data_IF_323210711606
#
_entry.id   IF_323210711606
#
_cell.length_a   1.000
_cell.length_b   1.000
_cell.length_c   1.000
_cell.angle_alpha   90.00
_cell.angle_beta   90.00
_cell.angle_gamma   90.00
#
_symmetry.space_group_name_H-M   'P 1'
#
loop_
_entity.id
_entity.type
_entity.pdbx_description
1 polymer ?
#
# COMPACT_ATOMS: atom_id res chain seq x y z
N UNK A 1 3.09 17.70 2.33
CA UNK A 1 3.14 18.38 1.50
C UNK A 1 3.98 18.15 0.02
N UNK A 2 3.81 18.40 -0.98
CA UNK A 2 3.70 17.84 -2.49
C UNK A 2 4.43 19.17 -3.26
N UNK A 3 4.87 18.85 -4.57
CA UNK A 3 5.39 20.34 -5.88
C UNK A 3 4.25 20.63 -6.75
N UNK A 4 2.77 20.17 -6.63
CA UNK A 4 1.85 20.52 -7.26
C UNK A 4 1.05 21.39 -6.21
N UNK A 5 0.15 22.31 -6.32
CA UNK A 5 -1.15 22.99 -5.79
C UNK A 5 -1.87 22.06 -5.37
N UNK A 6 -2.64 21.97 -4.12
CA UNK A 6 -3.40 21.42 -3.48
C UNK A 6 -4.57 22.18 -3.04
N UNK A 7 -5.59 21.38 -3.02
CA UNK A 7 -6.84 22.17 -1.99
C UNK A 7 -6.63 21.53 -0.73
N UNK A 8 -6.92 22.24 0.12
CA UNK A 8 -6.60 21.56 1.63
C UNK A 8 -8.33 21.68 1.83
N UNK A 9 -8.35 20.95 3.61
CA UNK A 9 -9.63 20.31 3.55
C UNK A 9 -10.87 21.20 4.07
N UNK A 10 -10.65 22.40 4.48
CA UNK A 10 -11.32 23.35 4.81
C UNK A 10 -11.59 24.48 3.56
N UNK A 11 -11.17 24.21 2.48
CA UNK A 11 -11.57 25.26 1.63
C UNK A 11 -12.08 23.80 0.41
N UNK A 12 -12.14 22.43 0.25
CA UNK A 12 -12.60 22.15 -0.79
C UNK A 12 -14.23 22.24 -0.47
N UNK A 13 -14.62 22.25 -1.93
CA UNK A 13 -16.12 22.34 -1.92
C UNK A 13 -16.61 21.53 -3.18
N UNK A 14 -17.76 21.09 -2.95
CA UNK A 14 -18.43 20.18 -4.27
C UNK A 14 -18.26 18.59 -3.90
N UNK A 15 -17.76 18.32 -5.22
CA UNK A 15 -17.45 17.17 -5.38
C UNK A 15 -16.04 16.51 -4.18
N UNK A 16 -15.37 16.85 -4.27
CA UNK A 16 -13.78 17.13 -3.41
C UNK A 16 -14.21 17.09 -2.12
N UNK A 17 -15.00 17.74 -1.52
CA UNK A 17 -15.23 17.98 -0.09
C UNK A 17 -16.36 16.47 0.57
N UNK A 18 -17.48 16.29 -0.33
CA UNK A 18 -18.04 15.07 -0.22
C UNK A 18 -16.65 13.18 -0.30
N UNK A 19 -15.42 13.85 -1.01
CA UNK A 19 -14.34 12.86 -0.79
C UNK A 19 -13.85 12.91 -0.14
N UNK A 20 -13.10 13.85 0.53
CA UNK A 20 -12.43 14.22 1.99
C UNK A 20 -13.09 13.81 2.72
N UNK A 21 -14.67 13.81 3.06
CA UNK A 21 -15.49 13.87 4.33
C UNK A 21 -15.93 12.48 4.21
N UNK A 22 -15.32 11.36 3.00
CA UNK A 22 -15.27 10.10 2.98
C UNK A 22 -13.68 9.12 3.27
N UNK A 23 -13.11 9.77 2.87
CA UNK A 23 -11.55 9.48 3.22
C UNK A 23 -10.94 9.72 4.51
N UNK A 24 -11.43 11.16 5.25
CA UNK A 24 -10.59 11.95 6.30
C UNK A 24 -10.65 10.96 7.14
N UNK A 25 -9.30 11.35 8.20
CA UNK A 25 -9.42 10.34 9.62
C UNK A 25 -9.63 11.84 10.65
N UNK A 26 -9.48 11.35 11.98
CA UNK A 26 -9.54 11.89 13.22
C UNK A 26 -9.11 13.58 12.62
N UNK A 27 -9.87 13.81 13.42
CA UNK A 27 -9.54 15.71 13.70
C UNK A 27 -9.40 16.54 11.94
N UNK A 28 -9.73 15.86 11.38
CA UNK A 28 -9.93 16.63 9.64
C UNK A 28 -8.88 16.25 8.60
N UNK A 29 -7.55 15.50 9.15
CA UNK A 29 -6.70 14.98 8.38
C UNK A 29 -7.01 13.95 7.25
N UNK A 30 -6.29 14.82 6.06
CA UNK A 30 -6.43 14.07 4.90
C UNK A 30 -4.82 13.43 4.38
N UNK A 31 -5.24 12.07 4.19
CA UNK A 31 -3.66 11.70 4.06
C UNK A 31 -2.79 12.36 2.35
N UNK A 32 -1.39 12.84 2.68
CA UNK A 32 -0.83 13.64 1.55
C UNK A 32 -1.33 12.81 0.03
N UNK A 33 -1.24 11.72 0.06
CA UNK A 33 -1.28 10.94 -1.07
C UNK A 33 -2.77 11.19 -1.73
N UNK A 34 -3.80 11.14 -0.77
CA UNK A 34 -5.48 11.77 -1.34
C UNK A 34 -5.24 13.43 -1.55
N UNK A 35 -5.02 14.20 -0.64
CA UNK A 35 -4.32 15.93 -1.68
C UNK A 35 -4.11 15.65 -2.64
N UNK A 36 -3.03 14.86 -2.93
CA UNK A 36 -2.52 15.22 -4.04
C UNK A 36 -3.83 15.19 -5.56
N UNK A 37 -4.19 14.14 -5.55
CA UNK A 37 -5.82 14.20 -5.90
C UNK A 37 -6.54 15.23 -6.17
N UNK A 38 -6.48 16.08 -5.06
CA UNK A 38 -7.28 17.29 -5.23
C UNK A 38 -8.61 18.21 -6.49
N UNK A 39 -7.30 18.36 -7.14
CA UNK A 39 -7.56 19.04 -8.66
C UNK A 39 -8.12 18.10 -9.32
N UNK A 40 -8.24 17.04 -9.38
CA UNK A 40 -8.93 16.22 -10.22
C UNK A 40 -9.33 14.92 -9.39
N UNK A 41 -10.44 14.99 -8.34
CA UNK A 41 -11.23 14.54 -7.20
C UNK A 41 -11.60 13.23 -7.99
N UNK A 42 -11.79 12.58 -9.16
CA UNK A 42 -12.23 11.38 -9.93
C UNK A 42 -11.03 10.25 -9.63
N UNK A 43 -9.47 11.00 -9.64
CA UNK A 43 -8.72 10.20 -9.47
C UNK A 43 -8.60 9.72 -7.84
N UNK A 44 -8.98 10.35 -6.96
CA UNK A 44 -9.14 9.51 -5.71
C UNK A 44 -10.11 8.92 -5.60
N UNK A 45 -11.40 8.83 -6.04
CA UNK A 45 -11.80 7.74 -6.32
C UNK A 45 -11.34 6.34 -7.13
N UNK A 46 -10.44 6.46 -7.78
CA UNK A 46 -9.81 5.06 -8.18
C UNK A 46 -8.76 4.46 -7.55
N UNK A 47 -8.32 5.34 -6.76
CA UNK A 47 -6.70 5.45 -5.67
C UNK A 47 -7.52 4.46 -5.23
N UNK A 48 -9.08 5.13 -3.91
CA UNK A 48 -9.64 4.29 -2.92
C UNK A 48 -9.88 3.40 -3.42
N UNK A 49 -10.45 2.87 -4.61
CA UNK A 49 -11.14 2.08 -4.73
C UNK A 49 -10.01 0.75 -5.19
N UNK A 50 -9.27 1.37 -5.70
CA UNK A 50 -8.62 -0.19 -5.87
C UNK A 50 -7.22 -0.05 -4.48
N UNK A 51 -7.10 0.81 -3.68
CA UNK A 51 -6.79 0.54 -2.70
C UNK A 51 -7.27 -0.21 -1.55
N UNK A 52 -8.93 -0.17 -1.48
CA UNK A 52 -9.47 -0.70 -0.55
C UNK A 52 -9.64 -2.17 -1.19
N UNK A 53 -9.57 -2.78 -2.47
CA UNK A 53 -9.50 -3.51 -2.88
C UNK A 53 -8.56 -4.48 -2.66
N UNK A 54 -7.56 -4.43 -2.95
CA UNK A 54 -6.36 -5.11 -2.80
C UNK A 54 -5.63 -5.25 -1.39
N UNK A 55 -5.94 -4.45 -0.84
CA UNK A 55 -5.69 -4.50 0.76
C UNK A 55 -6.43 -5.14 1.48
N UNK A 56 -7.59 -4.58 1.66
CA UNK A 56 -8.45 -4.41 2.78
C UNK A 56 -10.44 -5.20 2.64
N UNK A 57 -10.19 -5.34 1.76
CA UNK A 57 -11.30 -6.44 0.94
C UNK A 57 -11.35 -7.49 1.70
N UNK A 58 -12.72 -8.04 2.15
CA UNK A 58 -13.04 -9.66 2.16
C UNK A 58 -13.07 -10.65 1.75
N UNK A 59 -13.21 -10.33 0.29
CA UNK A 59 -12.94 -11.20 -0.67
C UNK A 59 -11.15 -11.85 -0.69
N UNK A 60 -10.61 -11.29 -0.23
CA UNK A 60 -9.01 -11.16 0.17
C UNK A 60 -8.64 -12.71 0.81
N UNK A 61 -7.76 -13.58 0.85
CA UNK A 61 -7.15 -14.25 1.54
C UNK A 61 -6.19 -14.28 1.86
N UNK A 62 -5.38 -13.43 1.33
CA UNK A 62 -3.87 -13.57 2.03
C UNK A 62 -3.92 -12.45 3.35
N UNK A 63 -3.33 -12.68 4.63
CA UNK A 63 -3.49 -11.86 4.97
C UNK A 63 -3.33 -10.27 5.24
N UNK A 64 -4.07 -9.72 5.48
CA UNK A 64 -4.06 -8.46 5.71
C UNK A 64 -2.07 -7.68 6.00
N UNK A 65 -1.81 -8.24 7.08
CA UNK A 65 -0.65 -7.97 7.59
C UNK A 65 0.95 -8.02 6.10
N UNK A 66 0.40 -8.90 5.61
CA UNK A 66 1.39 -9.62 4.98
C UNK A 66 1.44 -8.80 3.32
N UNK A 67 -0.24 -8.33 2.76
CA UNK A 67 -0.34 -7.39 1.85
C UNK A 67 0.44 -6.19 2.12
N UNK A 68 0.41 -5.65 3.30
CA UNK A 68 0.99 -4.49 3.75
C UNK A 68 3.09 -4.55 3.73
N UNK A 69 3.52 -5.55 4.19
CA UNK A 69 4.64 -6.52 3.95
C UNK A 69 5.38 -5.97 2.66
N UNK A 70 4.42 -6.71 1.42
CA UNK A 70 4.82 -6.61 0.19
C UNK A 70 4.38 -5.48 -0.71
N UNK A 71 3.65 -4.18 0.44
CA UNK A 71 3.74 -3.13 -0.07
C UNK A 71 4.77 -2.22 0.80
N UNK A 72 5.15 -2.53 1.70
CA UNK A 72 6.25 -2.11 2.47
C UNK A 72 7.62 -2.32 1.07
N UNK A 73 7.55 -3.85 1.10
CA UNK A 73 8.89 -4.10 0.11
C UNK A 73 8.48 -3.13 -1.26
N UNK A 74 7.83 -3.29 -2.22
CA UNK A 74 8.02 -2.94 -3.67
C UNK A 74 8.00 -1.15 -3.11
N UNK A 75 7.58 -0.36 -1.37
CA UNK A 75 7.84 0.85 -1.76
C UNK A 75 9.15 0.89 -1.29
N UNK A 76 10.04 -0.11 -0.75
CA UNK A 76 11.31 0.29 -0.56
C UNK A 76 11.93 0.19 -1.65
N UNK A 77 11.52 -0.50 -2.58
CA UNK A 77 12.82 -0.85 -3.97
C UNK A 77 12.49 0.17 -5.09
N UNK A 78 11.21 0.96 -5.05
CA UNK A 78 11.06 2.39 -5.64
C UNK A 78 11.65 3.13 -4.69
N UNK A 79 12.22 3.34 -3.57
CA UNK A 79 12.81 4.42 -2.75
C UNK A 79 11.76 5.34 -2.22
N UNK A 80 10.56 4.66 -2.25
CA UNK A 80 9.46 5.31 -1.89
C UNK A 80 9.30 6.09 -0.29
N UNK A 81 10.17 6.65 0.22
CA UNK A 81 10.21 6.68 1.75
C UNK A 81 8.90 7.37 2.64
N UNK A 82 8.04 8.16 1.71
CA UNK A 82 6.78 8.42 2.56
C UNK A 82 5.49 7.32 2.65
N UNK A 83 5.64 6.05 1.69
CA UNK A 83 5.04 4.62 1.11
C UNK A 83 5.71 3.54 2.48
N UNK A 84 7.00 3.59 2.19
CA UNK A 84 7.51 2.56 3.43
C UNK A 84 6.73 3.33 4.73
N UNK A 85 7.60 4.71 5.19
CA UNK A 85 6.79 4.84 6.75
C UNK A 85 5.52 4.67 6.93
N UNK A 86 4.57 5.35 6.33
CA UNK A 86 2.92 5.00 5.73
C UNK A 86 2.78 4.31 6.31
N UNK A 87 2.95 2.92 5.25
CA UNK A 87 2.42 1.41 5.39
C UNK A 87 3.04 0.47 6.33
N UNK A 88 4.38 1.01 6.84
CA UNK A 88 4.92 0.30 7.88
C UNK A 88 4.32 0.83 9.14
N UNK A 89 4.15 1.93 9.58
CA UNK A 89 3.14 2.24 10.45
C UNK A 89 1.56 1.12 10.61
N UNK A 90 1.08 0.94 9.17
CA UNK A 90 -0.10 0.70 9.35
C UNK A 90 -0.12 -1.14 9.38
N UNK A 91 1.53 -1.83 9.32
CA UNK A 91 1.97 -3.57 9.41
C UNK A 91 2.31 -3.34 10.67
N UNK A 92 2.64 -2.69 11.49
CA UNK A 92 3.03 -2.47 13.06
C UNK A 92 1.03 -2.75 13.80
N UNK A 93 0.47 -1.93 13.64
CA UNK A 93 -1.12 -2.40 14.02
C UNK A 93 -1.52 -3.09 14.33
N UNK A 94 -1.40 -3.71 12.52
CA UNK A 94 -1.85 -5.30 11.86
C UNK A 94 -1.11 -6.67 13.05
N UNK A 95 0.29 -6.17 12.73
CA UNK A 95 0.88 -7.25 13.63
C UNK A 95 0.70 -7.56 14.77
N UNK A 96 0.68 -6.70 15.37
CA UNK A 96 0.61 -6.45 17.44
C UNK A 96 1.71 -6.99 17.95
N UNK A 97 2.72 -6.61 17.14
CA UNK A 97 4.30 -7.95 16.91
C UNK A 97 5.43 -6.73 17.17
N UNK A 98 5.78 -5.77 17.76
CA UNK A 98 6.57 -4.99 17.51
C UNK A 98 8.06 -5.52 17.21
N UNK A 99 8.70 -6.27 17.62
CA UNK A 99 9.83 -7.25 17.38
C UNK A 99 10.17 -7.61 16.06
N UNK A 100 9.02 -8.45 16.02
CA UNK A 100 8.77 -9.46 14.39
C UNK A 100 8.39 -8.09 13.60
N UNK A 101 8.10 -7.30 13.62
CA UNK A 101 7.55 -5.82 12.41
C UNK A 101 9.15 -5.22 12.31
N UNK A 102 9.57 -4.91 13.16
CA UNK A 102 10.94 -3.99 13.38
C UNK A 102 11.83 -5.22 12.45
N UNK A 103 12.28 -6.38 12.63
CA UNK A 103 12.84 -7.45 12.23
C UNK A 103 12.81 -7.54 10.43
N UNK A 104 11.25 -7.51 10.52
CA UNK A 104 10.12 -7.60 8.93
C UNK A 104 11.69 -6.05 7.90
N UNK A 105 11.08 -5.16 8.63
CA UNK A 105 11.59 -3.87 8.15
C UNK A 105 12.95 -4.09 8.22
N UNK A 106 13.86 -4.09 8.62
CA UNK A 106 15.43 -4.45 8.50
C UNK A 106 15.90 -5.48 7.41
N UNK A 107 14.74 -6.51 7.25
CA UNK A 107 15.29 -7.24 6.05
C UNK A 107 14.69 -6.85 4.77
N UNK A 108 14.04 -6.16 4.70
CA UNK A 108 13.30 -5.08 3.46
C UNK A 108 13.97 -3.96 3.29
N UNK A 109 15.03 -3.10 4.24
CA UNK A 109 16.02 -2.40 4.45
C UNK A 109 17.29 -2.84 3.85
N UNK A 110 17.46 -3.53 4.48
CA UNK A 110 18.56 -4.89 3.79
C UNK A 110 18.86 -5.28 2.39
N UNK A 111 17.81 -5.47 1.59
CA UNK A 111 17.09 -5.81 0.67
C UNK A 111 17.51 -7.82 0.39
N UNK A 112 17.38 -8.04 1.99
CA UNK A 112 17.70 -9.22 2.18
C UNK A 112 15.93 -10.10 2.61
N UNK A 113 15.42 -10.24 1.73
CA UNK A 113 14.21 -10.89 2.54
C UNK A 113 14.36 -12.92 2.90
N UNK A 114 15.69 -13.17 2.79
CA UNK A 114 15.69 -14.80 3.73
C UNK A 114 15.78 -14.26 5.02
N UNK A 115 16.78 -12.97 5.16
CA UNK A 115 16.86 -12.93 6.80
C UNK A 115 15.45 -12.06 7.92
N UNK A 116 14.36 -12.49 6.95
CA UNK A 116 13.35 -11.69 7.59
C UNK A 116 12.20 -13.20 8.00
N UNK A 117 11.62 -12.64 9.42
CA UNK A 117 11.15 -14.23 9.91
C UNK A 117 9.83 -14.04 9.59
N UNK A 118 9.76 -14.71 8.02
CA UNK A 118 8.57 -14.77 7.36
C UNK A 118 8.88 -16.52 6.57
N UNK A 119 7.45 -17.07 6.53
CA UNK A 119 7.57 -18.41 5.95
C UNK A 119 8.00 -18.68 4.48
N UNK A 120 8.62 -20.06 4.23
CA UNK A 120 9.34 -19.80 2.67
C UNK A 120 8.10 -19.33 1.80
N UNK A 121 6.96 -19.33 1.99
CA UNK A 121 6.23 -18.99 0.73
C UNK A 121 5.90 -17.63 0.32
N UNK A 122 5.87 -17.17 1.80
CA UNK A 122 6.18 -15.66 1.91
C UNK A 122 7.37 -14.66 1.34
N UNK A 123 8.36 -15.46 1.72
CA UNK A 123 9.62 -15.24 0.73
C UNK A 123 10.00 -15.08 -0.85
N UNK A 124 8.84 -16.28 -1.26
CA UNK A 124 8.73 -16.98 -2.64
C UNK A 124 7.65 -15.09 -3.18
N UNK A 125 6.64 -15.39 -2.46
CA UNK A 125 5.80 -13.84 -2.53
C UNK A 125 6.46 -13.07 -2.54
N UNK A 126 7.90 -12.16 -2.28
CA UNK A 126 8.53 -11.04 -2.07
C UNK A 126 9.23 -11.24 -3.42
N UNK A 127 9.79 -11.96 -3.61
CA UNK A 127 11.15 -12.37 -5.02
C UNK A 127 9.66 -12.68 -6.11
N UNK A 128 8.89 -13.20 -6.33
CA UNK A 128 7.69 -12.20 -7.24
C UNK A 128 7.91 -11.03 -7.14
N UNK A 129 7.14 -10.21 -6.02
CA UNK A 129 6.82 -8.79 -5.63
C UNK A 129 8.00 -8.14 -6.57
N UNK A 130 9.56 -8.86 -6.24
CA UNK A 130 10.66 -7.79 -6.92
C UNK A 130 10.88 -7.67 -8.24
N UNK A 131 10.71 -8.81 -8.79
CA UNK A 131 10.59 -9.24 -10.28
C UNK A 131 9.80 -8.26 -11.03
N UNK A 132 8.84 -8.28 -10.84
CA UNK A 132 7.42 -7.66 -11.08
C UNK A 132 7.79 -6.24 -10.60
N UNK A 133 8.17 -5.64 -10.00
CA UNK A 133 8.59 -4.03 -9.42
C UNK A 133 9.98 -3.39 -10.50
N UNK A 134 10.65 -4.27 -10.54
CA UNK A 134 12.33 -4.06 -11.15
C UNK A 134 12.62 -4.24 -12.20
N UNK A 135 11.85 -5.17 -12.90
CA UNK A 135 12.40 -5.84 -14.09
C UNK A 135 10.77 -6.69 -14.72
N UNK A 136 9.52 -5.73 -14.54
CA UNK A 136 8.18 -6.39 -15.24
C UNK A 136 8.07 -7.81 -16.63
N UNK A 137 8.68 -6.87 -17.35
CA UNK A 137 9.00 -7.13 -18.70
C UNK A 137 9.48 -8.86 -19.06
N UNK A 138 10.57 -9.23 -17.53
CA UNK A 138 11.33 -10.52 -17.21
C UNK A 138 10.16 -11.47 -16.77
N UNK A 139 9.14 -11.14 -16.15
CA UNK A 139 7.89 -11.82 -15.44
C UNK A 139 7.26 -12.97 -16.67
N UNK A 140 7.60 -13.94 -16.36
CA UNK A 140 7.85 -15.13 -17.34
C UNK A 140 6.39 -16.49 -16.49
N UNK A 141 6.18 -17.82 -16.88
CA UNK A 141 5.23 -18.56 -16.64
C UNK A 141 5.98 -19.77 -14.99
N UNK A 142 7.47 -19.46 -15.59
CA UNK A 142 7.90 -20.33 -14.52
C UNK A 142 7.78 -19.73 -13.24
N UNK A 143 8.01 -17.80 -12.78
CA UNK A 143 7.39 -17.48 -11.87
C UNK A 143 6.33 -17.66 -10.95
N UNK A 144 5.53 -17.65 -12.01
CA UNK A 144 3.82 -18.16 -11.41
C UNK A 144 3.85 -19.45 -11.05
N UNK A 145 4.24 -20.66 -11.54
CA UNK A 145 4.81 -22.33 -11.60
C UNK A 145 5.58 -22.05 -9.67
N UNK A 146 6.49 -21.06 -9.79
CA UNK A 146 7.44 -21.25 -8.16
C UNK A 146 6.16 -20.91 -7.31
N UNK A 147 5.58 -19.60 -7.65
CA UNK A 147 4.63 -19.10 -6.50
C UNK A 147 3.24 -20.81 -6.09
N UNK A 148 2.96 -21.29 -7.07
CA UNK A 148 1.56 -22.35 -6.80
C UNK A 148 2.46 -23.23 -5.95
N UNK A 149 3.56 -23.83 -6.67
CA UNK A 149 4.85 -24.74 -5.98
C UNK A 149 5.27 -24.64 -4.06
N UNK A 150 4.89 -23.42 -4.09
CA UNK A 150 5.32 -22.44 -2.79
C UNK A 150 3.68 -22.94 -1.93
N UNK A 151 2.98 -23.38 -2.52
CA UNK A 151 1.19 -23.12 -1.84
C UNK A 151 0.70 -22.05 -1.90
N UNK A 152 0.51 -20.87 -2.92
CA UNK A 152 -0.58 -20.27 -3.60
C UNK A 152 -1.54 -20.73 -4.62
N UNK A 153 -2.70 -20.21 -4.27
CA UNK A 153 -3.55 -20.79 -5.34
C UNK A 153 -3.53 -19.83 -6.22
N UNK A 154 -4.56 -19.62 -7.70
CA UNK A 154 -4.66 -18.24 -8.61
C UNK A 154 -5.17 -17.32 -7.71
N UNK A 155 -5.87 -17.02 -6.92
CA UNK A 155 -6.61 -15.95 -6.64
C UNK A 155 -5.20 -15.21 -5.44
N UNK A 156 -4.75 -15.44 -4.96
CA UNK A 156 -3.83 -15.49 -4.13
C UNK A 156 -2.79 -14.83 -4.53
N UNK A 157 -1.98 -15.75 -5.94
CA UNK A 157 -1.45 -14.67 -7.23
C UNK A 157 -1.64 -13.63 -7.50
N UNK A 158 -3.03 -13.47 -8.26
CA UNK A 158 -3.69 -12.48 -8.35
C UNK A 158 -3.56 -11.61 -6.89
N UNK A 159 -3.93 -11.87 -5.93
CA UNK A 159 -3.82 -10.36 -4.82
C UNK A 159 -2.71 -9.98 -4.44
N UNK A 160 -1.55 -10.85 -5.08
CA UNK A 160 0.04 -10.26 -4.04
C UNK A 160 0.38 -9.73 -5.62
N UNK A 161 -0.27 -10.12 -6.88
CA UNK A 161 0.15 -9.42 -8.45
C UNK A 161 -0.81 -7.75 -8.16
N UNK A 162 -1.86 -7.85 -7.63
CA UNK A 162 -2.60 -6.72 -7.52
C UNK A 162 -1.95 -5.67 -6.67
N UNK A 163 -1.86 -5.97 -5.61
CA UNK A 163 -1.04 -5.37 -4.42
C UNK A 163 0.21 -4.65 -5.09
N UNK A 164 1.18 -5.85 -5.51
CA UNK A 164 2.41 -5.44 -5.89
C UNK A 164 2.21 -3.94 -6.96
N UNK A 165 1.20 -3.87 -8.46
CA UNK A 165 0.89 -3.08 -8.79
C UNK A 165 0.79 -1.86 -8.79
N UNK A 166 -0.44 -2.06 -7.26
CA UNK A 166 -0.93 -0.92 -7.04
C UNK A 166 0.28 -0.40 -5.97
N UNK A 167 1.22 -0.23 -5.46
CA UNK A 167 2.07 0.03 -4.96
C UNK A 167 2.82 0.96 -6.46
N UNK A 168 3.35 -0.30 -6.53
CA UNK A 168 4.32 0.48 -7.88
C UNK A 168 3.28 1.98 -8.85
N UNK A 169 1.78 1.53 -8.50
CA UNK A 169 1.18 3.15 -8.99
C UNK A 169 1.17 4.14 -7.68
N UNK A 170 1.22 3.47 -6.67
CA UNK A 170 1.06 5.01 -5.45
C UNK A 170 2.42 5.49 -5.24
N UNK A 171 3.49 4.60 -5.39
CA UNK A 171 4.77 5.24 -5.51
C UNK A 171 5.19 5.90 -6.45
N UNK A 172 4.82 5.78 -7.59
CA UNK A 172 5.00 6.77 -8.88
C UNK A 172 4.20 7.85 -8.85
N UNK A 173 3.11 8.15 -7.88
CA UNK A 173 2.33 9.43 -8.10
C UNK A 173 2.90 10.12 -6.91
N UNK A 174 3.41 9.43 -5.78
CA UNK A 174 3.99 10.22 -4.43
C UNK A 174 5.31 10.53 -5.05
N UNK A 175 6.05 9.90 -5.57
CA UNK A 175 7.83 10.58 -6.30
C UNK A 175 7.69 11.26 -6.73
N UNK A 176 6.74 11.43 -8.43
CA UNK A 176 6.45 11.67 -9.32
C UNK A 176 6.04 13.61 -9.10
N UNK A 177 5.11 13.46 -7.91
CA UNK A 177 4.65 14.73 -7.36
C UNK A 177 5.50 15.16 -6.04
N UNK A 178 5.72 14.73 -5.54
CA UNK A 178 7.24 15.11 -3.98
C UNK A 178 6.39 14.86 -3.06
N UNK A 179 5.27 14.37 -2.65
CA UNK A 179 4.50 14.23 -1.72
C UNK A 179 5.45 13.84 -0.57
N UNK A 180 5.53 14.38 0.65
CA UNK A 180 6.28 14.20 1.73
C UNK A 180 5.11 13.59 3.11
N UNK A 181 5.81 13.23 4.16
CA UNK A 181 5.05 12.95 5.12
C UNK A 181 4.71 14.40 6.23
N UNK A 182 5.42 15.47 5.96
CA UNK A 182 5.17 16.95 6.23
C UNK A 182 3.86 16.84 6.58
N UNK A 183 3.46 17.57 7.71
CA UNK A 183 2.16 17.48 8.22
C UNK A 183 1.10 16.41 8.31
N UNK A 184 1.46 14.58 8.08
CA UNK A 184 0.54 13.93 7.72
C UNK A 184 0.50 13.18 9.21
N UNK A 185 -0.44 12.67 9.13
CA UNK A 185 -0.89 11.41 10.41
C UNK A 185 -0.81 9.66 9.70
N UNK A 186 0.30 9.64 10.18
CA UNK A 186 0.39 8.28 9.79
C UNK A 186 0.14 6.62 10.30
N UNK A 187 -0.15 5.72 8.98
CA UNK A 187 -0.63 4.57 9.82
C UNK A 187 -1.85 4.42 9.43
N UNK A 188 -2.61 5.27 9.89
CA UNK A 188 -4.39 5.50 9.27
C UNK A 188 -4.71 4.75 8.34
N UNK A 189 -5.85 3.77 8.56
CA UNK A 189 -6.14 3.30 7.01
C UNK A 189 -7.72 2.54 6.75
N UNK A 190 -8.68 2.64 6.14
CA UNK A 190 -10.20 2.00 6.04
C UNK A 190 -10.12 1.10 6.81
N UNK A 191 -10.56 0.72 7.94
CA UNK A 191 -10.04 -0.62 8.51
C UNK A 191 -11.58 -1.20 8.96
N UNK A 192 -12.78 -0.43 8.10
CA UNK A 192 -13.83 -1.41 8.04
C UNK A 192 -13.87 -2.59 6.68
N UNK A 193 -13.33 -3.32 6.81
CA UNK A 193 -13.67 -4.58 5.88
C UNK A 193 -14.71 -5.22 5.22
N UNK A 194 -15.69 -5.06 5.59
CA UNK A 194 -17.16 -5.68 5.59
C UNK A 194 -18.06 -4.55 4.21
N UNK A 195 -17.39 -3.20 4.14
CA UNK A 195 -18.02 -1.88 3.09
C UNK A 195 -17.04 -1.77 2.92
N UNK A 196 -16.65 -1.76 1.18
CA UNK A 196 -16.15 -1.29 0.40
C UNK A 196 -16.34 0.36 -0.08
N UNK A 197 -17.57 0.76 0.42
CA UNK A 197 -17.51 2.33 0.60
C UNK A 197 -16.86 2.79 1.76
N UNK A 198 -16.75 2.41 2.65
CA UNK A 198 -16.23 2.64 3.83
C UNK A 198 -14.69 3.01 4.03
N UNK A 199 -14.47 4.49 3.89
CA UNK A 199 -12.94 5.13 3.03
C UNK A 199 -12.49 5.92 4.52
N UNK A 200 -13.21 5.61 5.59
CA UNK A 200 -12.58 6.58 6.66
C UNK A 200 -11.23 6.07 7.40
N UNK A 201 -10.19 6.83 7.47
CA UNK A 201 -8.80 6.22 7.70
C UNK A 201 -8.76 6.76 9.30
N UNK A 202 -8.33 5.49 10.00
CA UNK A 202 -8.75 5.27 11.70
C UNK A 202 -8.01 4.56 12.06
#
# INVERSE_FOLDING_TARGET
MAWIRTVPFDEATGKLKKLYDRVTGPGGNVDNIMMVHSLRPHSMEGHMAIYKNVLHHTGNTIPKWFLEVLGVWVSSLNDCAYCVEHHFAGLQRLLQDEERGLAIRAAIEARDPEAAPLEPAQKVAMGYARKLTEAPASVEQSDIQAMRNAGFDDGEILEINQVTAYFSYANRTVLGLGCSTDGDVLGLSPNNSEDPNDWGHK
#
